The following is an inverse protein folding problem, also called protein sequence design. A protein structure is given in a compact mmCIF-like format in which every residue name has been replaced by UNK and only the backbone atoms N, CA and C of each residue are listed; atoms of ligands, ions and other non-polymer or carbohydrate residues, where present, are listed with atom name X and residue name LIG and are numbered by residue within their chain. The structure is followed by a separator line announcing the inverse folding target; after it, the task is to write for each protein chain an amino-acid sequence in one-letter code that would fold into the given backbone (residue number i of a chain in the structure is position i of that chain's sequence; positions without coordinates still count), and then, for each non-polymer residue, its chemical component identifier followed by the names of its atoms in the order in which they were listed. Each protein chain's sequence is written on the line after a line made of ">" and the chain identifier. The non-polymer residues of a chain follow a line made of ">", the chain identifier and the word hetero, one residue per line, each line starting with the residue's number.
data_IF_521130376389
#
_entry.id   IF_521130376389
#
_cell.length_a   1.000
_cell.length_b   1.000
_cell.length_c   1.000
_cell.angle_alpha   90.00
_cell.angle_beta   90.00
_cell.angle_gamma   90.00
#
_symmetry.space_group_name_H-M   'P 1'
#
loop_
_entity.id
_entity.type
_entity.pdbx_description
1 polymer ?
#
# COMPACT_ATOMS: atom_id res chain seq x y z
N UNK A 1 -26.36 2.13 -15.42
CA UNK A 1 -26.25 3.36 -14.62
C UNK A 1 -24.33 3.92 -15.35
N UNK A 2 -24.01 3.64 -16.34
CA UNK A 2 -24.32 5.11 -17.26
C UNK A 2 -23.29 6.02 -16.70
N UNK A 3 -21.77 5.83 -16.44
CA UNK A 3 -20.56 6.83 -16.05
C UNK A 3 -21.59 8.35 -16.32
N UNK A 4 -21.75 9.30 -15.88
CA UNK A 4 -22.18 10.42 -16.15
C UNK A 4 -20.59 11.41 -16.59
N UNK A 5 -21.01 11.81 -17.63
CA UNK A 5 -19.81 12.50 -18.75
C UNK A 5 -18.98 13.27 -17.67
N UNK A 6 -17.64 12.86 -18.00
CA UNK A 6 -16.39 13.67 -17.23
C UNK A 6 -15.86 14.75 -17.76
N UNK A 7 -16.63 15.67 -17.48
CA UNK A 7 -16.79 16.95 -17.74
C UNK A 7 -16.90 18.31 -16.23
N UNK A 8 -16.72 17.49 -15.31
CA UNK A 8 -17.42 18.76 -14.37
C UNK A 8 -16.79 17.93 -12.85
N UNK A 9 -15.63 17.40 -12.81
CA UNK A 9 -14.95 16.47 -11.27
C UNK A 9 -13.78 16.76 -11.57
N UNK A 10 -14.02 18.04 -10.51
CA UNK A 10 -12.69 18.13 -9.69
C UNK A 10 -12.89 17.41 -8.38
N UNK A 11 -12.65 15.74 -8.68
CA UNK A 11 -12.18 14.88 -7.07
C UNK A 11 -11.11 14.58 -6.98
N UNK A 12 -10.41 14.97 -6.32
CA UNK A 12 -9.21 15.33 -5.28
C UNK A 12 -8.28 13.67 -4.95
N UNK A 13 -8.84 12.81 -5.26
CA UNK A 13 -8.81 11.37 -5.06
C UNK A 13 -10.11 10.35 -5.30
N UNK A 14 -10.31 9.89 -6.75
CA UNK A 14 -11.05 9.00 -7.05
C UNK A 14 -10.77 7.58 -7.10
N UNK A 15 -11.26 6.62 -6.27
CA UNK A 15 -10.77 5.38 -6.10
C UNK A 15 -11.56 4.15 -7.08
N UNK A 16 -11.09 3.67 -8.04
CA UNK A 16 -11.29 2.95 -8.92
C UNK A 16 -11.35 1.34 -8.26
N UNK A 17 -12.35 0.68 -8.53
CA UNK A 17 -12.68 -1.13 -8.17
C UNK A 17 -13.17 -1.35 -9.62
N UNK A 18 -12.22 -2.14 -10.18
CA UNK A 18 -12.92 -3.10 -11.09
C UNK A 18 -13.94 -4.12 -10.98
N UNK A 19 -14.30 -4.48 -9.67
CA UNK A 19 -15.56 -5.48 -9.45
C UNK A 19 -16.62 -4.64 -9.46
N UNK A 20 -16.88 -3.33 -9.54
CA UNK A 20 -18.02 -2.57 -9.17
C UNK A 20 -17.89 -2.03 -9.88
N UNK A 21 -17.28 -1.54 -10.68
CA UNK A 21 -17.28 -0.24 -12.21
C UNK A 21 -17.80 -1.22 -13.33
N UNK A 22 -17.25 -2.23 -13.63
CA UNK A 22 -17.30 -3.17 -14.60
C UNK A 22 -18.02 -4.32 -14.93
N UNK A 23 -18.77 -4.34 -15.75
CA UNK A 23 -20.15 -5.73 -15.76
C UNK A 23 -18.99 -7.09 -16.23
N UNK A 24 -19.28 -7.99 -15.36
CA UNK A 24 -18.56 -8.90 -15.50
C UNK A 24 -19.05 -9.71 -16.49
N UNK A 25 -20.08 -9.37 -16.84
CA UNK A 25 -21.26 -10.61 -17.57
C UNK A 25 -21.33 -10.11 -18.74
N UNK A 26 -21.64 -9.12 -19.21
CA UNK A 26 -21.95 -8.16 -20.28
C UNK A 26 -20.70 -7.66 -21.50
N UNK A 27 -20.20 -8.28 -22.89
CA UNK A 27 -19.50 -7.65 -23.56
C UNK A 27 -19.21 -6.55 -23.95
N UNK A 28 -20.59 -6.11 -24.26
CA UNK A 28 -20.59 -4.69 -24.40
C UNK A 28 -20.36 -3.50 -23.38
N UNK A 29 -21.23 -3.80 -22.28
CA UNK A 29 -20.33 -2.78 -20.83
C UNK A 29 -19.11 -3.21 -20.99
N UNK A 30 -18.81 -3.92 -20.97
CA UNK A 30 -16.90 -4.33 -21.12
C UNK A 30 -16.14 -3.24 -21.89
N UNK A 31 -16.75 -3.26 -23.33
CA UNK A 31 -16.35 -2.42 -23.94
C UNK A 31 -16.49 -0.68 -23.96
N UNK A 32 -17.58 -0.38 -23.45
CA UNK A 32 -17.95 0.97 -23.26
C UNK A 32 -17.05 1.29 -21.99
N UNK A 33 -16.74 0.61 -20.70
CA UNK A 33 -15.91 1.01 -19.47
C UNK A 33 -14.59 0.83 -19.84
N UNK A 34 -14.21 0.07 -20.91
CA UNK A 34 -12.66 -0.01 -20.96
C UNK A 34 -12.11 1.44 -22.10
N UNK A 35 -13.10 2.10 -22.53
CA UNK A 35 -12.80 3.12 -22.92
C UNK A 35 -13.07 4.36 -22.37
N UNK A 36 -13.79 4.26 -21.04
CA UNK A 36 -13.97 5.12 -20.23
C UNK A 36 -12.80 5.30 -19.26
N UNK A 37 -11.99 4.24 -19.22
CA UNK A 37 -10.91 3.82 -18.40
C UNK A 37 -10.07 4.14 -18.88
N UNK A 38 -9.51 4.53 -19.86
CA UNK A 38 -8.62 4.92 -20.97
C UNK A 38 -8.57 6.13 -20.37
N UNK A 39 -10.16 7.53 -21.08
CA UNK A 39 -9.79 8.35 -21.10
C UNK A 39 -9.66 9.54 -19.44
N UNK A 40 -10.48 8.20 -18.16
CA UNK A 40 -9.60 8.65 -17.04
C UNK A 40 -8.45 8.17 -16.79
N UNK A 41 -7.65 7.51 -16.99
CA UNK A 41 -6.63 7.14 -17.08
C UNK A 41 -4.98 8.25 -17.55
N UNK A 42 -5.86 9.26 -18.92
CA UNK A 42 -5.06 9.70 -19.55
C UNK A 42 -5.66 11.22 -19.19
N UNK A 43 -6.47 11.68 -18.05
CA UNK A 43 -7.32 12.75 -17.25
C UNK A 43 -6.10 12.70 -15.91
N UNK A 44 -5.87 11.56 -14.95
CA UNK A 44 -5.31 11.76 -14.12
C UNK A 44 -3.91 12.20 -13.97
N UNK A 45 -3.39 13.07 -12.83
CA UNK A 45 -2.32 13.44 -12.65
C UNK A 45 -1.46 12.41 -12.42
N UNK A 46 -1.66 11.75 -11.45
CA UNK A 46 -1.09 10.86 -10.51
C UNK A 46 -1.78 9.33 -9.86
N UNK A 47 -1.16 8.27 -10.22
CA UNK A 47 -1.21 6.43 -9.86
C UNK A 47 -0.74 6.16 -8.75
N UNK A 48 -1.60 5.55 -7.49
CA UNK A 48 -1.04 5.08 -6.59
C UNK A 48 -1.32 3.51 -7.29
N UNK A 49 -0.10 2.78 -7.14
CA UNK A 49 0.06 1.19 -7.31
C UNK A 49 -0.25 0.22 -6.26
N UNK A 50 -1.35 -0.01 -5.55
CA UNK A 50 -0.55 -1.32 -4.10
C UNK A 50 0.08 -2.68 -4.82
N UNK A 51 1.19 -2.86 -4.68
CA UNK A 51 1.77 -3.58 -4.82
C UNK A 51 2.05 -4.94 -4.11
N UNK A 52 1.08 -6.22 -4.30
CA UNK A 52 0.74 -7.63 -4.06
C UNK A 52 1.24 -8.54 -5.03
N UNK A 53 1.62 -9.96 -4.38
CA UNK A 53 1.80 -11.09 -5.54
C UNK A 53 0.38 -10.96 -6.68
N UNK A 54 -0.66 -10.52 -5.88
CA UNK A 54 -2.10 -10.87 -7.07
C UNK A 54 -2.35 -9.94 -8.08
N UNK A 55 -1.49 -8.56 -7.85
CA UNK A 55 -1.16 -7.40 -8.32
C UNK A 55 -1.11 -8.07 -9.98
N UNK A 56 0.06 -8.42 -9.96
CA UNK A 56 1.01 -9.15 -11.74
C UNK A 56 -0.58 -10.00 -12.15
N UNK A 57 -0.97 -10.68 -10.95
CA UNK A 57 -1.79 -11.98 -11.42
C UNK A 57 -2.67 -11.44 -11.81
N UNK A 58 -3.50 -9.78 -11.94
CA UNK A 58 -5.17 -9.44 -12.64
C UNK A 58 -4.43 -8.82 -13.65
N UNK A 59 -4.97 -9.12 -15.17
CA UNK A 59 -4.98 -8.64 -16.12
C UNK A 59 -4.97 -7.50 -16.18
N UNK A 60 -6.26 -6.88 -15.76
CA UNK A 60 -6.68 -5.30 -16.13
C UNK A 60 -5.86 -4.59 -14.95
N UNK A 61 -5.18 -4.94 -13.65
CA UNK A 61 -4.88 -3.86 -13.00
C UNK A 61 -2.85 -3.64 -13.89
N UNK A 62 -2.65 -4.73 -14.52
CA UNK A 62 -1.67 -4.58 -15.07
C UNK A 62 -2.06 -3.54 -16.50
N UNK A 63 -2.82 -3.65 -17.26
CA UNK A 63 -3.75 -2.67 -18.39
C UNK A 63 -3.45 -1.43 -17.90
N UNK A 64 -4.33 -1.16 -16.74
CA UNK A 64 -4.61 0.10 -16.30
C UNK A 64 -2.96 0.84 -15.90
N UNK A 65 -2.36 0.06 -15.64
CA UNK A 65 -0.70 0.70 -15.26
C UNK A 65 0.19 1.02 -16.64
N UNK A 66 -0.06 0.21 -17.33
CA UNK A 66 0.48 0.45 -18.60
C UNK A 66 -0.26 1.51 -19.81
N UNK A 67 -1.60 1.46 -19.43
CA UNK A 67 -2.73 2.58 -20.27
C UNK A 67 -2.38 3.43 -19.20
N UNK A 68 -1.98 3.84 -18.26
CA UNK A 68 -1.51 5.53 -17.53
C UNK A 68 -0.16 5.43 -18.06
N UNK A 69 0.89 4.72 -17.95
CA UNK A 69 2.45 4.97 -18.40
C UNK A 69 2.36 5.57 -19.66
N UNK A 70 0.98 4.68 -21.22
CA UNK A 70 0.88 4.82 -22.67
C UNK A 70 0.44 5.97 -22.58
N UNK A 71 -0.26 6.91 -21.54
CA UNK A 71 -0.77 8.41 -21.85
C UNK A 71 0.00 9.38 -21.71
N UNK A 72 0.89 9.06 -20.96
CA UNK A 72 1.91 10.31 -20.92
C UNK A 72 2.62 10.61 -22.05
N UNK A 73 2.86 11.99 -22.05
CA UNK A 73 3.72 12.54 -22.94
C UNK A 73 5.15 12.28 -23.05
N UNK A 74 6.43 11.97 -23.66
CA UNK A 74 7.54 12.02 -24.19
C UNK A 74 8.08 12.83 -23.51
N UNK A 75 9.06 12.34 -22.19
CA UNK A 75 9.45 13.48 -21.29
C UNK A 75 9.12 13.82 -20.35
N UNK A 76 7.48 13.88 -19.99
CA UNK A 76 6.83 13.78 -18.29
C UNK A 76 7.17 12.89 -18.03
N UNK A 77 7.98 13.00 -16.52
CA UNK A 77 7.98 12.43 -15.76
C UNK A 77 6.40 11.81 -15.35
N UNK A 78 6.19 10.30 -15.30
CA UNK A 78 4.78 10.18 -14.42
C UNK A 78 5.01 10.03 -13.48
N UNK A 79 3.77 10.86 -11.99
CA UNK A 79 3.57 10.42 -10.87
C UNK A 79 3.09 9.56 -10.50
N UNK A 80 3.66 8.01 -10.66
CA UNK A 80 3.81 6.62 -10.24
C UNK A 80 4.09 6.56 -9.16
N UNK A 81 3.36 6.29 -8.28
CA UNK A 81 3.91 5.96 -6.52
C UNK A 81 3.61 4.23 -6.58
N UNK A 82 4.45 3.51 -6.77
CA UNK A 82 4.43 2.14 -6.09
C UNK A 82 4.06 1.41 -4.81
N UNK A 83 3.40 0.87 -4.17
CA UNK A 83 3.62 0.80 -2.70
C UNK A 83 3.19 -0.88 -2.27
N UNK A 84 4.21 -1.29 -1.73
CA UNK A 84 4.18 -2.87 -1.27
C UNK A 84 3.14 -3.06 -0.06
N UNK A 85 2.50 -3.69 -0.38
CA UNK A 85 1.08 -4.25 0.59
C UNK A 85 1.61 -5.11 1.64
N UNK A 86 2.12 -5.76 1.13
CA UNK A 86 3.16 -6.87 2.10
C UNK A 86 4.45 -6.72 2.97
N UNK A 87 5.10 -5.44 3.12
CA UNK A 87 5.56 -4.80 4.05
C UNK A 87 4.92 -4.19 4.68
N UNK A 88 3.97 -3.56 4.98
CA UNK A 88 2.90 -3.50 6.21
C UNK A 88 3.66 -4.72 7.56
N UNK A 89 2.59 -5.33 6.44
CA UNK A 89 1.79 -7.13 7.58
C UNK A 89 3.10 -7.76 7.82
N UNK A 90 4.61 -7.62 7.08
CA UNK A 90 5.73 -7.92 7.45
C UNK A 90 6.49 -7.23 8.95
N UNK A 91 6.30 -6.43 8.77
CA UNK A 91 7.14 -5.15 9.58
C UNK A 91 6.07 -5.68 11.12
N UNK A 92 5.02 -5.19 10.74
CA UNK A 92 3.77 -5.71 12.06
C UNK A 92 3.99 -7.42 12.69
N UNK A 93 4.32 -8.00 11.99
CA UNK A 93 4.62 -9.79 12.20
C UNK A 93 5.98 -9.72 13.39
N UNK A 94 7.10 -9.05 12.54
CA UNK A 94 8.27 -8.88 13.09
C UNK A 94 8.63 -8.20 14.43
N UNK A 95 7.33 -6.92 14.64
CA UNK A 95 7.46 -6.17 15.97
C UNK A 95 6.84 -7.42 17.06
N UNK A 96 5.54 -7.61 16.67
CA UNK A 96 4.76 -8.28 17.46
C UNK A 96 6.07 -9.46 17.73
N UNK A 97 6.29 -10.16 17.20
CA UNK A 97 7.44 -11.64 17.73
C UNK A 97 8.62 -10.79 18.33
N UNK A 98 9.21 -9.56 18.22
CA UNK A 98 10.16 -8.76 18.98
C UNK A 98 9.49 -8.49 20.55
N UNK A 99 8.64 -8.08 20.54
CA UNK A 99 7.91 -7.90 21.40
C UNK A 99 7.75 -9.05 22.44
N UNK A 100 7.10 -10.07 22.36
CA UNK A 100 7.04 -11.36 22.86
C UNK A 100 8.51 -11.77 23.31
N UNK A 101 9.33 -12.46 22.45
CA UNK A 101 10.54 -12.39 22.79
C UNK A 101 11.07 -11.47 23.91
N UNK A 102 11.10 -10.11 23.78
CA UNK A 102 11.23 -9.15 24.71
C UNK A 102 10.27 -9.63 26.17
N UNK A 103 9.43 -9.81 26.38
CA UNK A 103 8.76 -9.94 27.12
C UNK A 103 9.19 -11.45 27.74
N UNK A 104 9.43 -12.54 26.68
CA UNK A 104 9.99 -13.91 27.76
C UNK A 104 11.49 -13.48 28.75
N UNK A 105 11.99 -13.30 27.66
CA UNK A 105 12.93 -12.80 27.75
C UNK A 105 13.37 -11.92 29.92
N UNK A 106 12.49 -11.16 29.46
CA UNK A 106 11.85 -10.62 30.61
C UNK A 106 11.51 -11.10 31.82
N UNK A 107 10.48 -11.90 31.58
CA UNK A 107 9.60 -12.52 32.82
C UNK A 107 10.62 -13.72 33.40
N UNK A 108 11.86 -14.18 32.36
CA UNK A 108 13.02 -15.49 32.46
C UNK A 108 13.85 -14.92 33.80
N UNK A 109 14.56 -13.67 33.16
CA UNK A 109 15.23 -13.06 34.53
C UNK A 109 14.76 -12.59 35.46
N UNK A 110 13.69 -12.09 35.71
CA UNK A 110 12.89 -11.84 37.12
C UNK A 110 12.71 -13.38 37.63
N UNK A 111 12.69 -14.12 36.96
CA UNK A 111 12.74 -15.67 37.36
C UNK A 111 14.04 -15.93 38.03
N UNK A 112 14.85 -15.45 37.55
CA UNK A 112 16.15 -15.76 37.65
C UNK A 112 16.93 -14.84 38.85
N UNK A 113 16.48 -13.83 39.16
CA UNK A 113 16.43 -12.81 40.14
C UNK A 113 17.79 -11.81 39.16
N UNK A 114 17.50 -11.48 38.31
CA UNK A 114 18.61 -10.96 37.85
C UNK A 114 18.45 -9.36 38.34
N UNK A 115 19.77 -8.43 38.38
CA UNK A 115 19.67 -7.25 38.89
C UNK A 115 18.84 -6.35 37.85
N UNK A 116 18.99 -5.32 39.09
CA UNK A 116 17.88 -3.91 38.25
C UNK A 116 18.25 -3.19 36.65
N UNK A 117 20.03 -2.69 37.36
CA UNK A 117 20.50 -2.86 35.79
C UNK A 117 20.10 -3.14 34.61
N UNK A 118 19.93 -4.46 34.86
CA UNK A 118 20.15 -5.23 33.93
C UNK A 118 18.56 -4.50 33.13
N UNK A 119 17.90 -4.93 33.96
CA UNK A 119 16.13 -4.19 33.88
C UNK A 119 16.18 -2.76 32.80
N UNK A 120 16.70 -1.84 33.59
CA UNK A 120 16.34 -0.46 32.68
C UNK A 120 17.34 -0.48 31.56
N UNK A 121 18.77 -1.69 31.26
CA UNK A 121 19.62 -1.43 29.66
C UNK A 121 18.55 -2.22 28.79
N UNK A 122 17.54 -3.03 29.41
CA UNK A 122 16.52 -4.21 28.15
C UNK A 122 15.30 -3.29 27.72
N UNK A 123 15.16 -2.48 28.49
CA UNK A 123 14.07 -1.23 28.52
C UNK A 123 14.04 0.19 27.92
N UNK A 124 15.33 0.19 27.87
CA UNK A 124 15.83 1.20 27.32
C UNK A 124 16.09 0.71 25.47
N UNK A 125 16.84 -0.25 25.73
CA UNK A 125 17.05 -1.08 24.23
C UNK A 125 15.82 -1.28 23.31
N UNK A 126 14.53 -1.94 24.27
CA UNK A 126 13.12 -2.61 23.52
C UNK A 126 12.73 -1.15 22.65
N UNK A 127 12.69 -0.18 24.09
CA UNK A 127 11.89 1.47 23.49
C UNK A 127 12.48 2.47 22.03
N UNK A 128 13.81 2.29 22.03
CA UNK A 128 14.41 2.58 21.20
C UNK A 128 14.31 2.06 19.88
N UNK A 129 14.51 0.69 20.05
CA UNK A 129 14.09 -0.24 18.69
C UNK A 129 12.70 0.42 18.27
N UNK A 130 11.88 0.19 19.03
CA UNK A 130 10.48 0.68 18.96
C UNK A 130 10.37 1.87 17.94
N UNK A 131 10.92 3.04 18.63
CA UNK A 131 11.28 4.62 17.86
C UNK A 131 11.74 4.40 16.72
N UNK A 132 12.98 3.75 16.45
CA UNK A 132 13.11 3.36 15.02
C UNK A 132 12.25 2.97 14.36
N UNK A 133 11.93 2.04 14.23
CA UNK A 133 10.68 1.39 13.72
C UNK A 133 9.80 2.11 13.44
N UNK A 134 8.90 2.85 14.22
CA UNK A 134 7.96 3.99 14.38
C UNK A 134 8.71 5.00 12.74
N UNK A 135 9.73 5.26 12.98
CA UNK A 135 10.27 6.22 12.20
C UNK A 135 10.57 5.93 10.42
N UNK A 136 11.12 4.54 10.64
CA UNK A 136 10.91 3.99 8.97
C UNK A 136 9.73 3.79 8.62
N UNK A 137 8.83 3.18 9.51
CA UNK A 137 7.22 2.79 8.91
C UNK A 137 6.47 4.38 8.80
N UNK A 138 6.42 5.56 9.14
CA UNK A 138 6.68 6.36 9.03
C UNK A 138 6.68 7.54 7.72
N UNK A 139 8.39 6.69 7.35
CA UNK A 139 8.89 7.38 6.15
C UNK A 139 8.38 6.50 4.82
N UNK A 140 7.95 4.94 5.05
CA UNK A 140 8.03 4.30 4.20
C UNK A 140 6.24 4.40 3.66
N UNK A 141 5.72 5.21 4.61
CA UNK A 141 3.97 5.30 4.37
C UNK A 141 4.35 7.35 3.57
N UNK A 142 5.00 7.89 3.49
CA UNK A 142 5.57 9.19 2.94
C UNK A 142 5.92 8.92 1.44
#
# INVERSE_FOLDING_TARGET
>A
MIFPRVRELKVKTQRFDERICISQSDEQLKGEALISLGAFLKCSDSMLVLWDPSYVGRLWCIFELAGFLHSRQRGMKPQLMIRPTVLGIAVHLILAQLNITNFAASFFFDLVGAGMEFWIGHFVGATAVMLVVIHIGCFVAQ
#
